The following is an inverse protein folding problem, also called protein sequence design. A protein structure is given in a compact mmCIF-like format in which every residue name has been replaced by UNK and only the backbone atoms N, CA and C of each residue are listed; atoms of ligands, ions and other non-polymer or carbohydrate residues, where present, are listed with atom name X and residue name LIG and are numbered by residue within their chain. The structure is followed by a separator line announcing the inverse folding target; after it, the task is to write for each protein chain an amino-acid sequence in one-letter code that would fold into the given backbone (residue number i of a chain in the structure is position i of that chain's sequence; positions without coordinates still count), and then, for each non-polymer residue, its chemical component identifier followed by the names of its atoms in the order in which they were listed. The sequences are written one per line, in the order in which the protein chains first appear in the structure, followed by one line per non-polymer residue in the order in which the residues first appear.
data_IF_085114490398
#
_entry.id   IF_085114490398
#
_cell.length_a   1.000
_cell.length_b   1.000
_cell.length_c   1.000
_cell.angle_alpha   90.00
_cell.angle_beta   90.00
_cell.angle_gamma   90.00
#
_symmetry.space_group_name_H-M   'P 1'
#
loop_
_entity.id
_entity.type
_entity.pdbx_description
1 polymer ?
#
# COMPACT_ATOMS: atom_id res chain seq x y z
N UNK A 1 32.41 7.92 8.92
CA UNK A 1 31.45 6.73 8.53
C UNK A 1 30.31 6.60 7.17
N UNK A 2 29.52 7.08 7.09
CA UNK A 2 28.64 6.89 6.20
C UNK A 2 29.37 6.85 5.04
N UNK A 3 30.25 8.51 4.80
CA UNK A 3 31.12 7.92 3.06
C UNK A 3 31.55 6.85 2.34
N UNK A 4 32.45 6.35 3.50
CA UNK A 4 33.22 5.00 3.36
C UNK A 4 32.50 3.85 3.16
N UNK A 5 30.88 3.79 3.87
CA UNK A 5 30.33 2.49 3.59
C UNK A 5 29.57 2.92 2.40
N UNK A 6 29.03 4.07 1.49
CA UNK A 6 28.57 4.27 0.47
C UNK A 6 29.61 3.72 -0.67
N UNK A 7 31.10 4.28 -0.59
CA UNK A 7 32.15 3.96 -1.56
C UNK A 7 32.39 2.67 -1.75
N UNK A 8 32.56 1.61 -0.81
CA UNK A 8 32.16 0.31 -0.31
C UNK A 8 31.10 -0.38 -0.88
N UNK A 9 29.93 0.01 -0.98
CA UNK A 9 28.73 -0.51 -1.55
C UNK A 9 29.05 -0.14 -3.24
N UNK A 10 29.16 0.88 -3.73
CA UNK A 10 29.40 1.29 -5.24
C UNK A 10 30.97 0.46 -5.64
N UNK A 11 31.81 -0.05 -4.83
CA UNK A 11 32.96 -0.94 -5.54
C UNK A 11 32.86 -2.28 -5.43
N UNK A 12 31.63 -2.57 -4.57
CA UNK A 12 31.24 -4.06 -4.46
C UNK A 12 29.92 -4.49 -5.95
N UNK A 13 29.18 -3.37 -5.90
CA UNK A 13 27.89 -3.06 -6.95
C UNK A 13 29.06 -3.10 -7.98
N UNK A 14 29.92 -2.38 -8.49
CA UNK A 14 30.82 -2.38 -9.95
C UNK A 14 31.59 -3.25 -10.00
N UNK A 15 31.95 -4.25 -9.32
CA UNK A 15 32.51 -5.29 -9.38
C UNK A 15 31.62 -6.59 -9.52
N UNK A 16 30.53 -6.62 -9.05
CA UNK A 16 29.52 -7.46 -9.16
C UNK A 16 28.86 -7.39 -11.11
N UNK A 17 28.80 -5.99 -11.13
CA UNK A 17 28.20 -5.61 -12.77
C UNK A 17 29.01 -6.27 -13.44
N UNK A 18 30.04 -5.72 -13.11
CA UNK A 18 31.65 -6.12 -14.02
C UNK A 18 31.72 -7.44 -14.38
N UNK A 19 31.43 -8.76 -13.35
CA UNK A 19 31.58 -10.04 -13.45
C UNK A 19 30.72 -10.65 -14.53
N UNK A 20 28.92 -9.91 -14.19
CA UNK A 20 28.14 -9.65 -15.15
C UNK A 20 27.94 -9.54 -16.39
N UNK A 21 28.68 -8.69 -16.71
CA UNK A 21 28.71 -8.00 -17.91
C UNK A 21 30.09 -8.90 -19.03
N UNK A 22 30.93 -9.42 -17.79
CA UNK A 22 32.20 -10.26 -18.81
C UNK A 22 31.10 -11.73 -19.06
N UNK A 23 30.86 -12.31 -18.09
CA UNK A 23 29.75 -13.78 -18.42
C UNK A 23 28.46 -13.31 -19.73
N UNK A 24 27.99 -12.44 -19.76
CA UNK A 24 27.18 -12.02 -20.55
C UNK A 24 27.64 -11.47 -22.23
N UNK A 25 28.55 -11.17 -22.15
CA UNK A 25 29.56 -10.77 -23.45
C UNK A 25 31.03 -11.29 -24.11
N UNK A 26 31.65 -12.22 -22.51
CA UNK A 26 32.51 -12.71 -22.93
C UNK A 26 32.40 -14.64 -22.88
N UNK A 27 33.30 -14.85 -23.73
CA UNK A 27 32.95 -16.13 -24.01
C UNK A 27 33.74 -17.53 -22.87
N UNK A 28 34.20 -16.35 -21.59
CA UNK A 28 35.04 -16.89 -20.13
C UNK A 28 33.34 -17.36 -19.52
N UNK A 29 33.58 -18.97 -19.27
CA UNK A 29 32.40 -19.24 -18.44
C UNK A 29 32.65 -19.22 -16.93
N UNK A 30 32.27 -18.01 -16.86
CA UNK A 30 32.09 -17.96 -14.83
C UNK A 30 31.35 -18.54 -14.39
N UNK A 31 31.73 -19.33 -13.30
CA UNK A 31 30.55 -20.11 -12.78
C UNK A 31 29.76 -19.50 -11.97
N UNK A 32 28.80 -19.90 -11.88
CA UNK A 32 27.33 -19.73 -11.51
C UNK A 32 27.76 -19.34 -9.81
N UNK A 33 28.41 -20.01 -9.18
CA UNK A 33 28.36 -19.67 -7.79
C UNK A 33 29.46 -18.55 -7.38
N UNK A 34 30.43 -18.08 -8.12
CA UNK A 34 31.02 -16.80 -8.42
C UNK A 34 30.08 -15.20 -8.63
N UNK A 35 29.17 -16.00 -9.87
CA UNK A 35 27.90 -14.81 -10.01
C UNK A 35 27.11 -14.65 -8.63
N UNK A 36 26.28 -15.45 -8.26
CA UNK A 36 25.68 -15.27 -6.97
C UNK A 36 26.26 -15.05 -5.95
N UNK A 37 27.45 -15.53 -5.82
CA UNK A 37 28.30 -14.94 -4.48
C UNK A 37 28.55 -13.42 -4.31
N UNK A 38 29.12 -12.72 -5.47
CA UNK A 38 28.78 -11.40 -5.62
C UNK A 38 27.98 -10.71 -5.60
N UNK A 39 26.88 -11.10 -5.74
CA UNK A 39 25.91 -10.63 -5.59
C UNK A 39 25.76 -10.70 -4.07
N UNK A 40 25.21 -11.41 -3.70
CA UNK A 40 25.01 -12.18 -1.95
C UNK A 40 26.01 -10.69 -1.01
N UNK A 41 26.88 -11.05 -1.58
CA UNK A 41 28.38 -9.63 -0.71
C UNK A 41 27.63 -8.81 -0.98
N UNK A 42 27.32 -8.06 -2.30
CA UNK A 42 26.53 -6.51 -2.69
C UNK A 42 25.50 -6.00 -1.68
N UNK A 43 24.58 -7.41 -1.66
CA UNK A 43 23.24 -7.13 -0.36
C UNK A 43 23.96 -6.80 0.44
N UNK A 44 24.80 -7.93 1.19
CA UNK A 44 25.31 -7.86 2.78
C UNK A 44 25.81 -6.75 3.08
N UNK A 45 26.36 -5.98 2.24
CA UNK A 45 27.28 -4.82 2.35
C UNK A 45 25.90 -3.54 2.57
N UNK A 46 25.09 -3.78 1.56
CA UNK A 46 23.66 -3.17 1.76
C UNK A 46 23.11 -3.03 3.27
N UNK A 47 23.07 -3.72 3.41
CA UNK A 47 22.44 -4.71 4.89
C UNK A 47 22.59 -4.23 6.07
N UNK A 48 24.07 -3.75 5.93
CA UNK A 48 25.31 -3.07 6.97
C UNK A 48 24.44 -1.95 6.61
N UNK A 49 24.71 -1.20 5.59
CA UNK A 49 25.00 0.34 5.66
C UNK A 49 23.55 0.71 6.20
N UNK A 50 22.20 -0.18 5.53
CA UNK A 50 20.81 -0.04 5.97
C UNK A 50 20.72 0.05 7.68
N UNK A 51 21.32 -0.45 8.00
CA UNK A 51 21.73 -0.98 9.89
C UNK A 51 21.73 0.21 10.53
N UNK A 52 22.81 1.18 9.62
CA UNK A 52 22.99 2.40 10.79
C UNK A 52 21.96 3.52 9.99
N UNK A 53 21.50 3.32 9.15
CA UNK A 53 20.22 4.48 8.15
C UNK A 53 18.96 4.70 9.22
N UNK A 54 18.44 3.30 10.02
CA UNK A 54 17.33 3.01 10.64
C UNK A 54 15.99 3.81 10.34
N UNK A 55 15.79 3.68 8.57
CA UNK A 55 14.96 3.37 8.01
C UNK A 55 13.56 2.91 7.26
N UNK A 56 12.72 2.57 7.65
CA UNK A 56 12.05 1.63 7.85
C UNK A 56 11.84 0.97 6.07
N UNK A 57 11.24 2.35 5.52
CA UNK A 57 11.61 2.24 4.00
C UNK A 57 12.44 1.70 3.17
N UNK A 58 13.94 1.86 3.88
CA UNK A 58 14.81 1.87 3.24
C UNK A 58 14.95 -0.08 4.05
N UNK A 59 14.59 -0.62 4.64
CA UNK A 59 14.64 -1.94 4.81
C UNK A 59 13.76 -2.53 4.17
N UNK A 60 12.35 -2.04 3.57
CA UNK A 60 11.19 -2.48 3.04
C UNK A 60 12.22 -2.78 1.45
N UNK A 61 12.61 -1.42 1.10
CA UNK A 61 13.47 -1.39 -0.40
C UNK A 61 14.39 -2.91 -0.64
N UNK A 62 14.97 -2.58 0.70
CA UNK A 62 16.18 -3.86 0.57
C UNK A 62 15.67 -4.98 0.62
N UNK A 63 14.59 -5.48 1.93
CA UNK A 63 13.59 -6.75 1.76
C UNK A 63 13.46 -7.54 0.04
N UNK A 64 12.53 -6.35 -0.62
CA UNK A 64 11.82 -6.23 -1.63
C UNK A 64 13.26 -7.13 -2.50
N UNK A 65 14.71 -6.37 -2.52
CA UNK A 65 15.84 -6.85 -3.17
C UNK A 65 16.12 -8.88 -2.98
N UNK A 66 16.32 -8.39 -1.34
CA UNK A 66 17.02 -9.75 -1.52
C UNK A 66 15.59 -10.72 -1.24
N UNK A 67 14.05 -10.96 -1.66
CA UNK A 67 13.01 -10.94 -2.13
C UNK A 67 12.99 -11.91 -3.60
N UNK A 68 13.71 -11.14 -4.35
CA UNK A 68 14.17 -11.35 -5.68
C UNK A 68 15.37 -12.31 -6.04
N UNK A 69 16.26 -11.97 -5.41
CA UNK A 69 17.37 -12.49 -5.21
C UNK A 69 17.20 -14.29 -4.37
N UNK A 70 16.11 -14.56 -3.58
CA UNK A 70 15.94 -15.88 -2.40
C UNK A 70 14.50 -16.29 -3.53
N UNK A 71 13.67 -15.80 -4.34
CA UNK A 71 12.90 -15.98 -5.51
C UNK A 71 13.99 -16.73 -6.45
N UNK A 72 14.54 -15.92 -6.79
CA UNK A 72 15.33 -16.58 -7.98
C UNK A 72 16.34 -17.93 -8.01
N UNK A 73 16.68 -17.88 -6.35
CA UNK A 73 18.12 -18.79 -6.66
C UNK A 73 17.73 -19.74 -5.82
N UNK A 74 16.53 -19.91 -5.28
CA UNK A 74 15.96 -20.80 -4.20
C UNK A 74 14.47 -20.71 -4.27
N UNK A 75 13.74 -21.21 -5.55
CA UNK A 75 12.35 -21.24 -5.55
C UNK A 75 11.72 -21.99 -4.45
N UNK A 76 12.18 -23.24 -3.91
CA UNK A 76 11.85 -24.39 -3.22
C UNK A 76 11.67 -23.97 -1.81
N UNK A 77 12.51 -22.98 -1.67
CA UNK A 77 12.78 -22.04 -0.02
C UNK A 77 11.90 -20.90 -0.07
N UNK A 78 11.25 -20.09 -1.08
CA UNK A 78 10.32 -19.40 -1.27
C UNK A 78 9.19 -19.43 -0.86
N UNK A 79 8.86 -20.12 -1.23
CA UNK A 79 7.70 -20.88 -0.92
C UNK A 79 7.28 -20.95 0.40
N UNK A 80 7.87 -21.41 1.19
CA UNK A 80 7.80 -21.57 2.46
C UNK A 80 7.69 -20.27 3.36
N UNK A 81 8.16 -18.66 2.69
CA UNK A 81 8.25 -17.36 2.87
C UNK A 81 6.54 -16.86 2.79
N UNK A 82 5.72 -17.63 2.10
CA UNK A 82 4.59 -17.37 2.13
C UNK A 82 3.82 -17.47 3.32
N UNK A 83 3.81 -18.30 4.06
CA UNK A 83 3.59 -18.05 5.72
C UNK A 83 3.63 -16.44 6.33
N UNK A 84 4.71 -15.83 6.05
CA UNK A 84 5.11 -14.13 6.33
C UNK A 84 4.51 -13.50 6.08
N UNK A 85 4.25 -13.70 5.00
CA UNK A 85 3.49 -12.65 3.91
C UNK A 85 1.93 -12.80 3.95
N UNK A 86 1.36 -13.58 4.58
CA UNK A 86 0.50 -13.98 4.86
C UNK A 86 -0.10 -13.34 7.10
N UNK A 87 0.93 -13.64 7.39
CA UNK A 87 0.89 -13.27 8.54
C UNK A 87 0.82 -11.39 8.33
N UNK A 88 1.61 -11.11 7.57
CA UNK A 88 1.64 -9.50 7.30
C UNK A 88 0.29 -8.97 7.16
N UNK A 89 -0.23 -9.64 6.10
CA UNK A 89 -1.35 -9.16 5.29
C UNK A 89 -2.42 -9.04 6.40
N UNK A 90 -2.76 -10.34 7.07
CA UNK A 90 -3.39 -10.84 8.27
C UNK A 90 -3.24 -9.55 9.21
N UNK A 91 -2.51 -9.11 9.75
CA UNK A 91 -1.80 -7.95 10.51
C UNK A 91 -2.45 -6.91 10.25
N UNK A 92 -2.07 -6.36 8.91
CA UNK A 92 -3.22 -5.18 8.01
C UNK A 92 -4.36 -5.24 8.25
N UNK A 93 -5.09 -6.62 8.05
CA UNK A 93 -6.27 -6.29 7.75
C UNK A 93 -7.05 -6.13 9.46
N UNK A 94 -6.17 -5.97 10.43
CA UNK A 94 -6.60 -6.14 11.87
C UNK A 94 -6.65 -4.98 12.22
N UNK A 95 -6.30 -3.64 11.47
CA UNK A 95 -6.18 -2.31 11.79
C UNK A 95 -7.22 -1.41 11.11
N UNK A 96 -7.66 -2.11 10.11
CA UNK A 96 -9.10 -1.72 9.55
C UNK A 96 -10.07 -1.03 10.15
N UNK A 97 -10.62 -1.93 10.97
CA UNK A 97 -11.81 -1.80 11.18
C UNK A 97 -11.80 -0.55 12.48
N UNK A 98 -10.78 -0.72 13.85
CA UNK A 98 -10.96 0.17 14.84
C UNK A 98 -9.69 1.78 14.53
N UNK A 99 -9.17 1.38 13.33
CA UNK A 99 -8.90 3.00 12.81
C UNK A 99 -10.09 3.35 11.72
N UNK A 100 -10.70 2.95 11.12
CA UNK A 100 -12.09 3.84 10.40
C UNK A 100 -12.98 3.80 11.15
N UNK A 101 -13.32 3.69 12.20
CA UNK A 101 -14.49 3.60 13.18
C UNK A 101 -14.21 4.64 13.82
N UNK A 102 -12.68 4.55 15.24
CA UNK A 102 -11.94 5.46 15.89
C UNK A 102 -12.53 6.74 15.44
N UNK A 103 -11.30 6.93 13.97
CA UNK A 103 -11.47 7.88 13.23
C UNK A 103 -12.89 8.60 13.06
N UNK A 104 -13.49 7.50 12.72
CA UNK A 104 -14.86 8.68 11.76
C UNK A 104 -15.57 9.21 13.35
N UNK A 105 -16.10 8.56 14.08
CA UNK A 105 -16.69 8.72 15.11
C UNK A 105 -16.05 10.27 15.86
N UNK A 106 -14.31 10.06 16.05
CA UNK A 106 -13.98 11.55 16.33
C UNK A 106 -14.33 12.59 15.69
N UNK A 107 -13.78 12.51 14.61
CA UNK A 107 -14.24 13.15 13.24
C UNK A 107 -15.77 13.84 13.03
N UNK A 108 -16.68 13.18 13.01
CA UNK A 108 -18.08 13.79 13.56
C UNK A 108 -18.39 14.30 14.83
N UNK A 109 -17.81 13.51 15.79
CA UNK A 109 -18.92 13.80 17.07
C UNK A 109 -17.75 14.55 17.80
N UNK A 110 -16.74 15.29 17.28
CA UNK A 110 -15.76 16.17 17.93
C UNK A 110 -15.93 17.35 17.38
N UNK A 111 -17.04 17.46 16.55
CA UNK A 111 -17.19 18.94 16.00
C UNK A 111 -18.85 19.49 16.91
N UNK A 112 -18.71 20.84 17.70
CA UNK A 112 -19.52 21.13 18.28
C UNK A 112 -21.09 21.62 17.29
N UNK A 113 -21.18 21.30 15.60
CA UNK A 113 -22.03 21.84 15.04
C UNK A 113 -22.58 20.81 13.84
N UNK A 114 -23.41 19.60 13.92
CA UNK A 114 -23.57 18.66 12.83
C UNK A 114 -24.65 19.13 12.07
N UNK A 115 -25.09 20.48 11.89
CA UNK A 115 -25.34 21.43 10.57
C UNK A 115 -24.30 21.82 9.73
N UNK A 116 -23.23 22.04 10.19
CA UNK A 116 -22.43 22.32 9.39
C UNK A 116 -21.14 21.20 8.67
N UNK A 117 -21.11 19.91 9.76
CA UNK A 117 -20.99 19.10 9.45
C UNK A 117 -21.78 17.86 8.34
N UNK A 118 -22.94 17.83 8.64
CA UNK A 118 -23.86 17.50 7.53
C UNK A 118 -23.29 18.30 6.01
N UNK A 119 -23.71 19.15 6.23
CA UNK A 119 -23.13 20.36 4.99
C UNK A 119 -21.36 19.87 4.41
N UNK A 120 -21.01 20.31 5.12
CA UNK A 120 -19.51 19.61 4.75
C UNK A 120 -19.93 18.25 3.91
N UNK A 121 -19.80 17.18 4.91
CA UNK A 121 -20.41 15.83 4.25
C UNK A 121 -20.86 15.40 2.91
N UNK A 122 -21.82 16.18 2.54
CA UNK A 122 -23.03 15.71 1.18
C UNK A 122 -22.49 16.57 0.13
N UNK A 123 -21.52 17.99 0.72
CA UNK A 123 -20.76 18.50 -0.59
C UNK A 123 -19.49 17.44 -0.73
N UNK A 124 -18.67 16.88 0.27
CA UNK A 124 -17.39 16.02 0.14
C UNK A 124 -17.93 14.96 -0.80
N UNK A 125 -18.55 14.04 -0.23
CA UNK A 125 -19.59 13.35 -1.45
C UNK A 125 -19.74 13.18 -2.62
N UNK A 126 -20.61 14.50 -3.20
CA UNK A 126 -20.66 14.89 -4.64
C UNK A 126 -19.43 15.00 -5.17
N UNK A 127 -18.40 15.80 -4.41
CA UNK A 127 -16.89 15.56 -5.18
C UNK A 127 -16.23 14.84 -5.01
N UNK A 128 -16.38 13.88 -4.49
CA UNK A 128 -15.52 12.63 -4.41
C UNK A 128 -16.44 11.82 -5.21
N UNK A 129 -17.57 11.59 -5.47
CA UNK A 129 -18.18 10.56 -6.69
C UNK A 129 -17.50 11.61 -7.94
N UNK A 130 -18.22 12.81 -8.40
CA UNK A 130 -17.56 13.43 -9.25
C UNK A 130 -15.83 13.28 -10.01
N UNK A 131 -15.21 13.30 -8.93
CA UNK A 131 -13.69 13.17 -8.61
C UNK A 131 -12.79 11.61 -9.17
N UNK A 132 -13.73 11.02 -8.50
CA UNK A 132 -13.64 9.32 -8.37
C UNK A 132 -13.40 9.04 -9.81
N UNK A 133 -14.97 9.16 -10.10
CA UNK A 133 -15.61 8.92 -11.81
C UNK A 133 -14.57 9.07 -12.98
N UNK A 134 -13.96 10.66 -12.61
CA UNK A 134 -13.15 11.03 -13.72
C UNK A 134 -11.66 10.03 -13.72
N UNK A 135 -11.34 9.58 -12.17
CA UNK A 135 -9.97 9.30 -12.08
C UNK A 135 -10.12 7.87 -12.04
N UNK A 136 -11.56 6.86 -12.37
CA UNK A 136 -11.40 6.02 -12.76
C UNK A 136 -11.55 5.77 -14.40
N UNK A 137 -12.03 6.67 -15.35
CA UNK A 137 -11.43 7.01 -16.45
C UNK A 137 -10.49 6.97 -17.13
N UNK A 138 -9.68 7.92 -16.30
CA UNK A 138 -8.14 8.39 -16.34
C UNK A 138 -7.80 6.85 -15.90
N UNK A 139 -7.76 5.92 -15.16
CA UNK A 139 -7.23 4.60 -14.78
C UNK A 139 -7.48 3.68 -16.35
N UNK A 140 -9.10 3.99 -16.29
CA UNK A 140 -8.96 2.90 -18.12
C UNK A 140 -8.47 3.40 -19.36
N UNK A 141 -8.39 4.43 -19.24
CA UNK A 141 -7.43 5.10 -20.43
C UNK A 141 -5.92 4.47 -20.45
N UNK A 142 -5.40 4.96 -19.48
CA UNK A 142 -3.85 4.47 -18.79
C UNK A 142 -3.33 3.03 -19.38
N UNK A 143 -4.41 2.33 -18.78
CA UNK A 143 -4.35 0.85 -18.63
C UNK A 143 -4.23 0.44 -20.26
N UNK A 144 -5.26 0.48 -20.81
CA UNK A 144 -5.64 0.56 -22.15
C UNK A 144 -4.09 0.70 -22.87
N UNK A 145 -3.86 2.06 -23.29
CA UNK A 145 -2.87 2.59 -23.64
C UNK A 145 -1.62 2.16 -23.67
N UNK A 146 -1.05 2.04 -22.22
CA UNK A 146 0.47 0.93 -21.97
C UNK A 146 -0.34 -0.85 -21.72
N UNK A 147 -1.15 -1.34 -21.56
CA UNK A 147 -1.17 -2.63 -21.93
C UNK A 147 -0.64 -3.33 -20.96
N UNK A 148 -0.51 -2.93 -19.53
CA UNK A 148 0.42 -3.29 -18.81
C UNK A 148 -0.44 -4.43 -18.00
N UNK A 149 0.62 -5.75 -17.82
CA UNK A 149 -0.45 -6.88 -17.16
C UNK A 149 -0.55 -7.94 -18.42
N UNK A 150 -0.69 -7.42 -19.93
CA UNK A 150 -0.70 -8.64 -21.21
C UNK A 150 0.46 -8.88 -21.26
N UNK A 151 -0.03 -10.55 -21.63
CA UNK A 151 1.65 -11.10 -21.99
C UNK A 151 2.44 -12.06 -20.55
N UNK A 152 1.22 -11.84 -19.25
CA UNK A 152 1.52 -12.54 -18.30
C UNK A 152 1.07 -14.27 -18.43
N UNK A 153 1.74 -15.08 -18.73
CA UNK A 153 1.46 -16.32 -18.54
C UNK A 153 1.35 -17.16 -17.35
N UNK A 154 0.14 -17.31 -16.73
CA UNK A 154 -0.01 -18.06 -15.44
C UNK A 154 0.20 -19.38 -15.60
N UNK A 155 1.40 -19.69 -14.78
CA UNK A 155 1.75 -21.67 -14.74
C UNK A 155 0.14 -22.00 -14.79
N UNK A 156 0.38 -23.02 -15.61
CA UNK A 156 -0.99 -24.56 -15.82
C UNK A 156 -1.45 -24.90 -14.10
N UNK A 157 -0.72 -24.94 -12.92
CA UNK A 157 -0.79 -24.86 -11.46
C UNK A 157 -1.43 -23.88 -10.79
N UNK A 158 -1.81 -22.74 -12.05
CA UNK A 158 -2.17 -21.77 -10.41
C UNK A 158 -3.65 -21.90 -10.79
N UNK A 159 -4.16 -22.72 -9.75
CA UNK A 159 -5.54 -23.05 -9.89
C UNK A 159 -6.01 -21.76 -8.54
N UNK A 160 -5.74 -20.61 -8.70
CA UNK A 160 -6.48 -19.65 -8.14
C UNK A 160 -7.72 -19.38 -8.79
N UNK A 161 -9.37 -19.85 -8.55
CA UNK A 161 -10.57 -20.00 -8.98
C UNK A 161 -10.51 -18.09 -8.72
N UNK A 162 -10.46 -17.89 -9.96
CA UNK A 162 -10.73 -16.29 -10.29
C UNK A 162 -12.33 -16.44 -9.42
N UNK A 163 -12.56 -14.90 -8.34
CA UNK A 163 -13.54 -15.34 -8.19
C UNK A 163 -14.84 -14.80 -8.78
N UNK A 164 -15.17 -15.68 -9.53
CA UNK A 164 -16.41 -15.78 -10.33
C UNK A 164 -17.46 -14.26 -10.19
N UNK A 165 -17.30 -13.41 -11.02
CA UNK A 165 -17.73 -12.02 -10.78
C UNK A 165 -19.46 -12.56 -11.10
N UNK A 166 -19.89 -12.55 -10.00
CA UNK A 166 -21.73 -12.86 -9.98
C UNK A 166 -22.08 -11.30 -10.18
N UNK A 167 -22.74 -11.38 -11.38
CA UNK A 167 -23.22 -9.97 -11.65
C UNK A 167 -24.30 -9.74 -10.06
N UNK A 168 -23.73 -9.14 -9.65
CA UNK A 168 -24.27 -8.22 -8.26
C UNK A 168 -25.60 -7.37 -8.63
N UNK A 169 -26.67 -7.76 -8.44
CA UNK A 169 -28.05 -6.55 -8.41
C UNK A 169 -27.99 -5.34 -7.91
N UNK A 170 -28.00 -4.58 -8.31
CA UNK A 170 -28.15 -2.91 -7.52
C UNK A 170 -28.60 -3.28 -6.16
N UNK A 171 -29.23 -3.99 -6.31
CA UNK A 171 -29.90 -4.16 -4.57
C UNK A 171 -29.19 -4.73 -4.21
N UNK A 172 -28.74 -5.47 -4.79
CA UNK A 172 -27.63 -6.02 -3.76
C UNK A 172 -26.05 -5.38 -3.35
N UNK A 173 -25.93 -4.63 -3.99
CA UNK A 173 -24.87 -3.94 -3.80
C UNK A 173 -25.30 -2.60 -2.75
N UNK A 174 -26.63 -2.08 -3.49
CA UNK A 174 -27.17 -0.98 -1.69
C UNK A 174 -27.59 -1.93 -0.33
N UNK A 175 -27.55 -2.99 -0.69
CA UNK A 175 -28.03 -3.98 0.81
C UNK A 175 -26.67 -3.84 1.34
N UNK A 176 -25.46 -4.55 0.86
CA UNK A 176 -24.10 -4.68 1.32
C UNK A 176 -23.61 -3.11 1.96
N UNK A 177 -24.15 -2.48 1.63
CA UNK A 177 -23.61 -0.84 2.22
C UNK A 177 -23.89 -1.04 3.45
N UNK A 178 -24.87 -1.13 4.17
CA UNK A 178 -25.69 -1.27 5.55
C UNK A 178 -25.23 -2.78 5.99
N UNK A 179 -24.92 -2.67 7.44
CA UNK A 179 -24.40 -3.62 8.31
C UNK A 179 -25.28 -4.16 9.15
N UNK A 180 -25.77 -5.48 8.27
CA UNK A 180 -27.05 -6.18 9.39
C UNK A 180 -26.44 -6.68 10.51
N UNK A 181 -25.21 -6.97 10.57
CA UNK A 181 -24.20 -6.68 11.91
C UNK A 181 -23.32 -6.12 11.91
N UNK A 182 -22.26 -5.13 12.51
CA UNK A 182 -21.06 -4.79 12.78
C UNK A 182 -20.25 -5.66 13.44
N UNK A 183 -20.49 -6.95 13.84
CA UNK A 183 -19.15 -7.96 14.19
C UNK A 183 -18.70 -8.53 13.45
N UNK A 184 -20.15 -8.92 12.58
CA UNK A 184 -19.99 -9.74 10.81
C UNK A 184 -18.94 -9.19 9.88
N UNK A 185 -19.69 -7.40 9.60
CA UNK A 185 -18.84 -7.01 9.25
C UNK A 185 -17.17 -6.58 9.28
N UNK A 186 -17.00 -6.14 11.05
CA UNK A 186 -15.54 -6.68 11.42
C UNK A 186 -14.94 -7.96 10.86
N UNK A 187 -15.51 -9.03 11.07
CA UNK A 187 -14.57 -10.13 10.91
C UNK A 187 -14.74 -10.14 9.37
N UNK A 188 -15.63 -10.46 8.59
CA UNK A 188 -15.56 -10.38 7.34
C UNK A 188 -14.56 -9.13 6.08
N UNK A 189 -14.39 -8.32 6.88
CA UNK A 189 -13.18 -7.27 6.78
C UNK A 189 -13.77 -6.24 5.50
N UNK A 190 -15.51 -6.51 6.03
CA UNK A 190 -16.42 -5.40 4.61
C UNK A 190 -16.11 -3.58 5.41
N UNK A 191 -15.47 -3.14 4.75
CA UNK A 191 -15.15 -1.88 4.97
C UNK A 191 -16.08 -0.55 4.75
N UNK A 192 -17.02 -1.03 4.16
CA UNK A 192 -18.48 -0.15 3.39
C UNK A 192 -18.97 -0.20 4.61
N UNK A 193 -19.57 -1.17 5.53
CA UNK A 193 -20.60 -1.61 6.18
C UNK A 193 -19.72 -0.48 7.78
N UNK A 194 -18.69 -0.98 7.69
CA UNK A 194 -17.93 -0.62 8.74
C UNK A 194 -18.04 1.28 9.06
N UNK A 195 -18.11 2.03 7.76
CA UNK A 195 -18.28 3.12 7.66
C UNK A 195 -19.42 3.85 7.64
N UNK A 196 -20.32 2.82 7.33
CA UNK A 196 -21.71 3.17 7.45
C UNK A 196 -22.38 3.25 8.46
N UNK A 197 -21.93 2.30 9.77
CA UNK A 197 -21.74 2.15 10.78
C UNK A 197 -21.09 3.33 11.80
N UNK A 198 -19.77 3.58 11.84
CA UNK A 198 -19.14 4.68 12.11
C UNK A 198 -19.84 6.02 11.67
N UNK A 199 -20.51 6.46 11.07
CA UNK A 199 -21.19 7.47 10.32
C UNK A 199 -22.63 7.98 11.41
N UNK A 200 -23.34 6.20 11.33
CA UNK A 200 -24.32 6.40 11.93
C UNK A 200 -24.34 6.84 13.39
N UNK A 201 -23.15 6.11 13.82
CA UNK A 201 -22.45 6.65 15.37
C UNK A 201 -22.20 7.48 16.16
N UNK A 202 -21.48 8.02 15.09
CA UNK A 202 -20.98 9.46 15.16
C UNK A 202 -21.87 10.66 15.03
N UNK A 203 -22.83 10.63 14.33
CA UNK A 203 -24.06 11.14 14.36
C UNK A 203 -24.88 10.95 15.82
N UNK A 204 -25.28 9.98 16.15
CA UNK A 204 -26.12 9.79 17.15
C UNK A 204 -25.13 9.74 18.35
N UNK A 205 -23.90 9.39 18.65
CA UNK A 205 -22.63 10.14 19.87
C UNK A 205 -23.19 11.97 20.13
N UNK A 206 -22.61 12.41 18.72
CA UNK A 206 -22.60 14.17 18.26
C UNK A 206 -24.55 14.49 18.79
N UNK A 207 -25.43 13.98 19.01
CA UNK A 207 -26.29 14.41 19.42
C UNK A 207 -26.81 14.09 20.89
N UNK A 208 -26.11 13.69 21.72
CA UNK A 208 -25.78 13.63 23.22
C UNK A 208 -25.93 14.70 24.29
N UNK A 209 -26.13 14.71 24.98
CA UNK A 209 -25.62 15.78 25.93
C UNK A 209 -24.00 15.88 26.06
N UNK A 210 -23.22 16.83 26.66
CA UNK A 210 -21.92 17.18 26.54
C UNK A 210 -21.26 15.89 27.54
N UNK A 211 -22.18 15.99 28.63
CA UNK A 211 -21.75 14.90 29.91
C UNK A 211 -21.54 13.81 29.92
N UNK A 212 -22.51 12.94 28.50
CA UNK A 212 -22.54 11.52 28.17
C UNK A 212 -21.96 11.00 26.81
N UNK A 213 -21.67 12.48 26.03
CA UNK A 213 -20.66 12.49 25.01
C UNK A 213 -18.95 12.41 25.32
N UNK A 214 -18.62 13.32 26.17
CA UNK A 214 -17.46 13.27 26.42
C UNK A 214 -16.74 12.09 26.59
N UNK A 215 -16.98 11.11 27.70
CA UNK A 215 -16.06 10.08 27.72
C UNK A 215 -15.86 9.00 26.79
N UNK A 216 -17.17 9.03 26.01
CA UNK A 216 -17.07 8.14 24.71
C UNK A 216 -15.88 9.19 23.32
N UNK A 217 -16.15 10.11 23.14
CA UNK A 217 -15.44 10.66 22.20
C UNK A 217 -13.96 10.77 23.20
N UNK A 218 -13.56 10.83 24.06
CA UNK A 218 -12.47 10.46 24.64
C UNK A 218 -11.74 9.28 24.32
N UNK A 219 -12.37 8.09 24.71
CA UNK A 219 -12.45 6.78 24.57
C UNK A 219 -11.57 6.53 22.74
N UNK A 220 -12.59 7.02 21.98
CA UNK A 220 -12.78 6.82 20.65
C UNK A 220 -11.64 7.81 20.43
N UNK A 221 -10.84 9.03 20.78
CA UNK A 221 -9.51 9.41 20.77
C UNK A 221 -8.51 8.44 20.98
N UNK A 222 -8.48 8.14 22.23
CA UNK A 222 -7.68 7.39 22.84
C UNK A 222 -7.73 6.07 21.96
N UNK A 223 -8.73 5.42 21.68
CA UNK A 223 -8.68 4.18 20.41
C UNK A 223 -8.06 4.51 19.04
N UNK A 224 -8.25 5.89 18.70
CA UNK A 224 -7.13 5.98 17.28
C UNK A 224 -5.72 6.54 17.78
N UNK A 225 -5.34 7.04 18.72
CA UNK A 225 -3.90 7.27 18.68
C UNK A 225 -3.32 5.55 19.24
N UNK A 226 -3.97 4.84 19.93
CA UNK A 226 -3.53 3.55 20.32
C UNK A 226 -3.22 2.76 18.67
N UNK A 227 -4.23 3.09 18.12
CA UNK A 227 -4.20 2.29 16.84
C UNK A 227 -3.19 2.90 15.92
N UNK A 228 -3.16 3.69 15.65
CA UNK A 228 -1.98 4.52 14.62
C UNK A 228 -0.16 4.28 15.50
N UNK A 229 -0.34 3.97 16.82
CA UNK A 229 1.13 3.40 17.60
C UNK A 229 1.20 1.46 17.15
N UNK A 230 -0.25 1.14 17.20
CA UNK A 230 -0.48 -0.72 16.81
C UNK A 230 0.24 -0.49 15.28
N UNK A 231 -0.45 0.16 14.52
CA UNK A 231 0.05 0.32 13.15
C UNK A 231 1.32 0.27 12.83
N UNK A 232 2.21 1.24 13.72
CA UNK A 232 3.64 1.57 13.50
C UNK A 232 4.12 -0.01 14.20
N UNK A 233 3.81 -0.42 15.07
CA UNK A 233 4.73 -1.32 15.32
C UNK A 233 4.35 -2.85 14.64
N UNK A 234 3.24 -3.11 13.58
CA UNK A 234 2.37 -4.26 12.86
C UNK A 234 3.75 -3.26 11.50
N UNK A 235 4.02 -2.24 11.17
CA UNK A 235 4.87 -1.79 10.20
C UNK A 235 6.26 -2.22 10.08
N UNK A 236 6.91 -2.23 11.22
CA UNK A 236 8.06 -2.66 11.31
C UNK A 236 8.09 -4.36 11.16
N UNK A 237 7.30 -5.08 11.08
CA UNK A 237 6.97 -6.13 10.49
C UNK A 237 7.19 -6.43 8.67
N UNK A 238 6.73 -5.43 7.99
CA UNK A 238 6.62 -4.96 6.45
C UNK A 238 7.68 -5.73 5.95
N UNK A 239 9.33 -5.45 5.95
CA UNK A 239 10.33 -5.63 5.54
C UNK A 239 10.05 -6.78 4.96
N UNK A 240 9.88 -7.72 6.47
CA UNK A 240 9.28 -9.63 6.33
C UNK A 240 8.61 -9.85 5.47
N UNK A 241 7.03 -9.30 5.40
CA UNK A 241 5.98 -9.64 5.02
C UNK A 241 6.25 -9.38 3.25
N UNK A 242 6.67 -8.08 3.34
CA UNK A 242 7.27 -8.00 1.74
C UNK A 242 8.20 -8.15 0.57
N UNK A 243 8.84 -8.59 1.61
CA UNK A 243 10.17 -9.22 0.96
C UNK A 243 9.59 -10.71 0.68
N UNK A 244 9.19 -11.40 1.34
CA UNK A 244 8.63 -12.53 1.40
C UNK A 244 7.91 -12.95 0.10
N UNK A 245 6.39 -11.93 -0.01
CA UNK A 245 5.70 -12.08 -0.58
C UNK A 245 6.77 -11.76 -2.14
N UNK A 246 7.28 -11.01 -2.40
CA UNK A 246 8.18 -11.06 -3.60
C UNK A 246 9.23 -12.32 -3.75
N UNK A 247 10.02 -12.25 -2.82
CA UNK A 247 10.36 -13.93 -3.17
C UNK A 247 9.41 -14.88 -3.70
N UNK A 248 8.43 -15.28 -3.15
CA UNK A 248 6.88 -16.32 -3.70
C UNK A 248 6.70 -15.82 -4.79
N UNK A 249 6.03 -14.79 -5.02
CA UNK A 249 6.17 -14.08 -6.77
C UNK A 249 6.93 -14.67 -7.53
N UNK A 250 8.63 -14.13 -7.42
CA UNK A 250 9.33 -14.34 -8.01
C UNK A 250 9.73 -16.28 -8.16
N UNK A 251 9.23 -16.76 -7.52
CA UNK A 251 9.74 -17.93 -7.33
C UNK A 251 8.52 -18.93 -8.02
N UNK A 252 7.51 -18.41 -8.26
CA UNK A 252 6.48 -19.11 -8.92
C UNK A 252 6.39 -18.46 -10.39
N UNK A 253 6.75 -17.31 -10.72
CA UNK A 253 6.00 -16.70 -12.07
C UNK A 253 7.70 -16.27 -12.86
N UNK A 254 8.60 -16.51 -12.28
CA UNK A 254 9.55 -15.84 -12.87
C UNK A 254 10.47 -14.56 -12.80
N UNK A 255 11.39 -14.30 -13.12
CA UNK A 255 11.74 -12.70 -13.11
C UNK A 255 11.39 -11.61 -14.26
N UNK A 256 10.90 -11.98 -14.95
CA UNK A 256 10.04 -11.58 -15.91
C UNK A 256 8.70 -11.02 -15.41
N UNK A 257 8.02 -11.54 -14.46
CA UNK A 257 7.13 -10.77 -13.53
C UNK A 257 7.05 -9.40 -12.83
N UNK A 258 8.35 -9.48 -12.58
CA UNK A 258 9.01 -8.13 -12.25
C UNK A 258 8.75 -6.94 -13.56
N UNK A 259 9.26 -7.19 -14.48
CA UNK A 259 8.90 -6.25 -15.84
C UNK A 259 7.22 -6.06 -15.96
N UNK A 260 6.87 -6.78 -15.65
CA UNK A 260 5.15 -6.35 -16.07
C UNK A 260 4.83 -5.82 -14.67
N UNK A 261 4.83 -6.13 -13.57
CA UNK A 261 4.91 -5.46 -11.90
C UNK A 261 5.64 -3.59 -12.53
N UNK A 262 6.81 -3.70 -13.14
CA UNK A 262 6.96 -2.66 -13.09
C UNK A 262 6.43 -1.67 -14.10
N UNK A 263 6.21 -1.95 -14.61
CA UNK A 263 5.00 -1.78 -16.21
C UNK A 263 3.89 -1.50 -15.95
N UNK A 264 3.29 -1.87 -14.91
CA UNK A 264 1.81 -2.08 -14.26
C UNK A 264 1.87 -0.40 -12.94
N UNK A 265 3.36 -0.74 -12.66
CA UNK A 265 3.46 0.19 -11.31
C UNK A 265 3.79 1.76 -12.36
N UNK A 266 4.72 1.86 -13.05
CA UNK A 266 4.94 3.18 -14.10
C UNK A 266 2.93 3.55 -14.68
N UNK A 267 2.36 2.69 -14.97
CA UNK A 267 1.15 3.27 -15.38
C UNK A 267 0.51 4.07 -14.48
N UNK A 268 0.26 2.70 -12.85
CA UNK A 268 -0.47 3.17 -11.80
C UNK A 268 0.21 5.04 -11.36
N UNK A 269 1.67 5.52 -11.55
CA UNK A 269 1.68 6.33 -11.36
C UNK A 269 1.46 7.41 -12.40
N UNK A 270 1.78 7.26 -13.71
CA UNK A 270 1.13 8.25 -14.55
C UNK A 270 0.18 8.57 -14.67
N UNK A 271 -0.62 7.80 -14.25
CA UNK A 271 -2.57 7.71 -14.04
C UNK A 271 -2.29 8.62 -13.55
N UNK A 272 -1.88 8.76 -11.83
CA UNK A 272 -1.77 8.87 -10.53
C UNK A 272 -1.19 10.75 -10.92
N UNK A 273 -0.68 11.15 -11.74
CA UNK A 273 -0.11 12.09 -11.59
C UNK A 273 -0.44 12.69 -13.02
N UNK A 274 -1.12 12.07 -13.82
CA UNK A 274 -2.28 12.89 -15.10
C UNK A 274 -3.74 13.18 -14.51
N UNK A 275 -3.98 12.38 -13.25
CA UNK A 275 -4.94 12.56 -12.21
C UNK A 275 -4.93 14.01 -11.51
N UNK A 276 -3.77 14.36 -10.90
CA UNK A 276 -3.21 15.53 -10.21
C UNK A 276 -3.27 16.79 -11.22
N UNK A 277 -2.87 16.59 -12.47
CA UNK A 277 -2.71 17.55 -13.23
C UNK A 277 -3.92 18.38 -14.11
N UNK A 278 -4.67 16.99 -14.58
CA UNK A 278 -5.89 17.28 -15.51
C UNK A 278 -7.23 17.49 -14.04
N UNK A 279 -7.22 16.96 -12.82
CA UNK A 279 -8.20 17.19 -12.13
C UNK A 279 -7.76 18.08 -11.06
N UNK A 280 -7.17 17.74 -10.20
CA UNK A 280 -6.70 18.54 -8.62
C UNK A 280 -5.89 19.97 -9.11
N UNK A 281 -5.66 19.57 -9.75
CA UNK A 281 -4.89 21.55 -10.03
C UNK A 281 -5.77 22.53 -10.72
N UNK A 282 -6.45 22.05 -12.12
CA UNK A 282 -7.81 22.76 -12.40
C UNK A 282 -8.98 22.86 -11.16
N UNK A 283 -9.29 22.28 -10.22
CA UNK A 283 -10.26 22.50 -9.14
C UNK A 283 -9.81 23.14 -8.31
N UNK A 284 -8.25 23.18 -7.82
CA UNK A 284 -7.81 23.68 -6.70
C UNK A 284 -7.49 25.71 -7.45
N UNK A 285 -6.77 25.55 -8.81
CA UNK A 285 -7.33 26.62 -8.99
C UNK A 285 -8.59 27.70 -9.08
N UNK A 286 -9.61 26.95 -9.43
CA UNK A 286 -10.90 27.49 -9.42
C UNK A 286 -11.41 27.84 -7.71
N UNK A 287 -11.23 26.67 -7.34
CA UNK A 287 -11.46 27.06 -5.83
C UNK A 287 -10.34 28.34 -5.31
N UNK A 288 -9.37 28.77 -5.81
CA UNK A 288 -8.59 29.46 -5.36
C UNK A 288 -7.53 29.38 -4.15
N UNK A 289 -7.20 27.79 -4.02
CA UNK A 289 -6.70 27.73 -3.12
C UNK A 289 -5.11 27.87 -3.09
N UNK A 290 -4.31 28.81 -2.10
CA UNK A 290 -3.16 28.52 -2.28
C UNK A 290 -2.19 27.67 -2.36
N UNK A 291 -1.89 27.15 -3.52
CA UNK A 291 -1.24 25.75 -3.72
C UNK A 291 0.18 25.57 -3.22
N UNK A 292 0.82 26.33 -2.52
CA UNK A 292 1.89 26.60 -2.01
C UNK A 292 1.66 26.11 -0.50
N UNK A 293 1.07 26.90 -0.38
CA UNK A 293 0.24 26.70 1.48
C UNK A 293 0.09 25.14 1.67
N UNK A 294 -1.25 24.77 0.61
CA UNK A 294 -1.36 23.47 0.24
C UNK A 294 -0.45 22.19 0.39
N UNK A 295 0.40 21.97 -0.73
CA UNK A 295 1.47 21.36 -0.52
C UNK A 295 2.40 21.43 0.56
N UNK A 296 2.84 22.63 1.55
CA UNK A 296 3.81 22.32 2.46
C UNK A 296 2.46 21.74 3.90
N UNK A 297 0.80 21.88 3.93
CA UNK A 297 0.57 21.57 4.89
C UNK A 297 0.40 19.90 4.26
N UNK A 298 -0.02 19.64 3.34
CA UNK A 298 0.01 17.85 3.47
C UNK A 298 1.05 17.31 3.25
N UNK A 299 2.46 17.61 3.03
CA UNK A 299 3.66 17.27 2.77
C UNK A 299 4.18 16.27 3.87
N UNK A 300 4.17 16.75 5.19
CA UNK A 300 4.17 16.02 6.52
C UNK A 300 2.92 14.84 6.17
N UNK A 301 1.76 15.05 6.06
CA UNK A 301 1.18 13.39 6.44
C UNK A 301 1.55 12.66 5.07
N UNK A 302 1.82 13.39 3.83
CA UNK A 302 2.29 12.63 2.79
C UNK A 302 3.46 11.66 2.82
N UNK A 303 4.37 12.49 3.73
CA UNK A 303 5.74 12.07 3.46
C UNK A 303 6.17 10.91 4.67
N UNK A 304 4.67 10.35 5.61
CA UNK A 304 4.98 9.12 6.63
C UNK A 304 4.70 7.81 6.10
#
# INVERSE_FOLDING_TARGET
MQKRNTRLILILFTISAILHLLDYYSSLEISSWLLIGSRWITWMSVVVYVFFKKSLTTWILLSMVIGVEIGLNFPNFAQNLQVLSKIFLSLVKTIIAPILFSTLVVGIAGHSNLKQVGRMGWKSILYFEAVTTVALVIGLIAINLTQAGSGIELPPDFNQELPEAKAQSWSDVILHIFPENIVKSVYHGDVLPIVVFSVIFGIALAMLPQEKKEPMLRFSESLAETMFKFTNIIMHFAPFGVGAAIAVTVGHLGIDILTSLLKLLFTLYGSLVAFILLVLLPVAYTVKVPIRKFIRAISVPVSI
#
